data_IF_665969763006
#
_entry.id   IF_665969763006
#
_cell.length_a   1.000
_cell.length_b   1.000
_cell.length_c   1.000
_cell.angle_alpha   90.00
_cell.angle_beta   90.00
_cell.angle_gamma   90.00
#
_symmetry.space_group_name_H-M   'P 1'
#
loop_
_entity.id
_entity.type
_entity.pdbx_description
1 polymer ?
#
# COMPACT_ATOMS: atom_id res chain seq x y z
N UNK A 1 30.70 -30.28 -30.65
CA UNK A 1 30.00 -29.36 -30.07
C UNK A 1 31.20 -29.64 -28.42
N UNK A 2 32.17 -28.79 -28.13
CA UNK A 2 33.16 -29.08 -27.17
C UNK A 2 32.49 -29.42 -25.77
N UNK A 3 32.82 -30.69 -24.97
CA UNK A 3 32.35 -31.20 -24.33
C UNK A 3 32.18 -30.16 -22.67
N UNK A 4 33.47 -29.48 -22.50
CA UNK A 4 33.52 -28.28 -21.55
C UNK A 4 32.09 -27.20 -21.81
N UNK A 5 31.86 -26.71 -22.96
CA UNK A 5 30.80 -26.03 -23.18
C UNK A 5 29.55 -26.46 -23.12
N UNK A 6 29.27 -27.92 -23.22
CA UNK A 6 28.02 -28.34 -22.69
C UNK A 6 27.87 -28.44 -21.46
N UNK A 7 28.67 -28.95 -20.73
CA UNK A 7 28.74 -29.18 -18.91
C UNK A 7 28.82 -27.57 -18.59
N UNK A 8 29.12 -26.33 -18.76
CA UNK A 8 28.39 -25.02 -18.63
C UNK A 8 27.24 -24.68 -18.86
N UNK A 9 26.64 -24.94 -20.00
CA UNK A 9 24.88 -24.96 -20.43
C UNK A 9 24.21 -25.90 -19.41
N UNK A 10 24.58 -26.78 -19.08
CA UNK A 10 24.09 -27.85 -17.92
C UNK A 10 23.96 -27.60 -16.64
N UNK A 11 24.94 -26.73 -16.31
CA UNK A 11 25.55 -25.99 -15.12
C UNK A 11 24.32 -24.92 -14.84
N UNK A 12 24.17 -23.65 -15.89
CA UNK A 12 23.18 -22.71 -16.20
C UNK A 12 21.97 -23.38 -16.23
N UNK A 13 21.68 -24.33 -16.94
CA UNK A 13 19.85 -24.29 -16.92
C UNK A 13 19.42 -24.94 -15.44
N UNK A 14 20.44 -25.97 -14.83
CA UNK A 14 19.86 -26.36 -13.55
C UNK A 14 20.27 -24.96 -12.53
N UNK A 15 20.83 -24.01 -12.43
CA UNK A 15 21.11 -23.00 -11.79
C UNK A 15 20.01 -21.86 -11.80
N UNK A 16 19.21 -21.73 -13.51
CA UNK A 16 18.32 -20.67 -13.31
C UNK A 16 17.12 -22.15 -13.08
N UNK A 17 16.74 -23.56 -12.88
CA UNK A 17 15.37 -23.73 -12.69
C UNK A 17 15.84 -23.87 -11.30
N UNK A 18 16.38 -24.21 -10.45
CA UNK A 18 16.66 -23.94 -9.12
C UNK A 18 16.33 -22.75 -8.52
N UNK A 19 16.44 -21.44 -9.37
CA UNK A 19 15.99 -20.52 -8.95
C UNK A 19 14.25 -20.20 -8.95
N UNK A 20 13.90 -20.33 -10.26
CA UNK A 20 12.97 -20.45 -10.26
C UNK A 20 11.68 -20.85 -9.17
N UNK A 21 12.49 -22.47 -8.73
CA UNK A 21 11.74 -23.18 -7.79
C UNK A 21 11.56 -22.88 -6.45
N UNK A 22 12.73 -22.09 -6.39
CA UNK A 22 12.86 -21.79 -5.16
C UNK A 22 11.68 -20.33 -4.79
N UNK A 23 11.54 -19.19 -5.88
CA UNK A 23 10.08 -18.52 -6.28
C UNK A 23 9.19 -18.93 -5.48
N UNK A 24 8.92 -18.66 -3.90
CA UNK A 24 7.83 -18.71 -3.25
C UNK A 24 5.91 -18.63 -3.97
N UNK A 25 6.28 -18.11 -5.12
CA UNK A 25 4.78 -18.14 -6.27
C UNK A 25 5.19 -19.24 -7.05
N UNK A 26 3.67 -20.12 -7.12
CA UNK A 26 3.39 -20.53 -8.17
C UNK A 26 4.01 -20.29 -9.60
N UNK A 27 4.82 -20.99 -10.64
CA UNK A 27 5.12 -20.63 -11.71
C UNK A 27 5.29 -21.39 -12.76
N UNK A 28 4.36 -21.54 -13.84
CA UNK A 28 4.21 -22.32 -14.91
C UNK A 28 4.82 -21.79 -16.39
N UNK A 29 5.33 -22.01 -17.02
CA UNK A 29 5.51 -21.72 -18.43
C UNK A 29 5.22 -22.55 -19.56
N UNK A 30 4.76 -21.64 -20.77
CA UNK A 30 4.17 -22.78 -21.95
C UNK A 30 4.54 -22.16 -23.05
N UNK A 31 4.46 -23.34 -24.47
CA UNK A 31 4.69 -22.75 -25.31
C UNK A 31 3.52 -21.78 -26.36
N UNK A 32 3.58 -21.47 -27.15
CA UNK A 32 2.52 -20.66 -28.13
C UNK A 32 1.39 -21.78 -28.50
N UNK A 33 1.56 -22.80 -28.40
CA UNK A 33 -0.56 -24.03 -28.26
C UNK A 33 -0.61 -24.04 -27.04
N UNK A 34 0.24 -23.34 -25.40
CA UNK A 34 -0.01 -23.67 -24.44
C UNK A 34 0.04 -24.97 -23.70
N UNK A 35 1.29 -25.48 -24.34
CA UNK A 35 1.90 -27.09 -24.23
C UNK A 35 2.71 -26.45 -22.98
N UNK A 36 2.95 -26.92 -21.73
CA UNK A 36 3.57 -26.68 -20.57
C UNK A 36 4.94 -27.25 -20.56
N UNK A 37 6.08 -26.44 -20.55
CA UNK A 37 7.39 -26.44 -20.94
C UNK A 37 8.29 -26.55 -19.68
N UNK A 38 7.71 -25.87 -18.54
CA UNK A 38 8.04 -25.78 -17.11
C UNK A 38 6.75 -25.66 -16.05
N UNK A 39 7.00 -26.19 -15.22
CA UNK A 39 6.25 -26.24 -13.64
C UNK A 39 6.59 -26.24 -12.65
N UNK A 40 6.83 -25.08 -11.85
CA UNK A 40 7.21 -24.98 -10.47
C UNK A 40 6.80 -26.23 -9.25
N UNK A 41 8.04 -26.75 -8.84
CA UNK A 41 7.28 -27.42 -7.49
C UNK A 41 6.81 -26.40 -6.49
N UNK A 42 6.78 -25.55 -6.63
CA UNK A 42 5.74 -25.02 -5.66
C UNK A 42 4.66 -24.89 -6.04
N UNK A 43 4.10 -24.83 -7.49
CA UNK A 43 2.79 -24.69 -7.82
C UNK A 43 2.56 -26.34 -7.87
N UNK A 44 3.02 -27.09 -8.50
CA UNK A 44 2.90 -28.47 -7.81
C UNK A 44 2.35 -29.03 -6.68
N UNK A 45 2.86 -28.35 -5.34
CA UNK A 45 2.76 -28.64 -4.33
C UNK A 45 1.32 -27.74 -3.82
N UNK A 46 1.05 -26.71 -4.86
CA UNK A 46 0.27 -25.90 -4.38
C UNK A 46 -1.34 -26.74 -5.40
N UNK A 47 -1.13 -26.95 -6.22
CA UNK A 47 -2.15 -27.91 -7.25
C UNK A 47 -2.11 -29.32 -6.44
N UNK A 48 -1.83 -29.96 -5.70
CA UNK A 48 -1.51 -31.06 -5.96
C UNK A 48 -1.39 -31.98 -7.27
N UNK A 49 -0.24 -31.19 -7.93
CA UNK A 49 0.01 -32.11 -9.08
C UNK A 49 1.21 -32.00 -9.09
N UNK A 50 1.44 -33.43 -9.67
CA UNK A 50 3.05 -33.33 -10.08
C UNK A 50 3.83 -32.77 -11.26
N UNK A 51 4.77 -32.04 -10.80
CA UNK A 51 5.33 -31.18 -11.79
C UNK A 51 5.86 -32.09 -13.00
N UNK A 52 6.53 -33.30 -12.79
CA UNK A 52 6.79 -33.67 -14.21
C UNK A 52 5.54 -34.73 -15.28
N UNK A 53 4.57 -35.17 -14.08
CA UNK A 53 3.25 -35.55 -15.08
C UNK A 53 3.15 -33.81 -15.84
N UNK A 54 2.58 -33.13 -15.49
CA UNK A 54 2.18 -31.71 -16.30
C UNK A 54 3.10 -31.52 -17.43
N UNK A 55 3.97 -31.19 -17.37
CA UNK A 55 5.49 -31.11 -18.67
C UNK A 55 4.90 -32.01 -19.39
N UNK A 56 4.28 -31.31 -20.95
CA UNK A 56 4.15 -31.85 -22.22
C UNK A 56 2.63 -31.99 -22.17
N UNK A 57 1.98 -31.50 -21.37
CA UNK A 57 0.28 -31.33 -21.27
C UNK A 57 -0.07 -30.59 -21.65
N UNK A 58 -1.50 -29.70 -22.47
CA UNK A 58 -2.00 -28.54 -22.19
C UNK A 58 -2.30 -27.93 -21.01
N UNK A 59 -1.97 -27.09 -20.50
CA UNK A 59 -1.51 -26.17 -19.77
C UNK A 59 -3.58 -25.80 -19.34
N UNK A 60 -4.13 -26.32 -19.88
CA UNK A 60 -5.97 -25.65 -20.03
C UNK A 60 -6.39 -26.90 -19.46
N UNK A 61 -5.39 -28.64 -19.51
CA UNK A 61 -6.14 -29.52 -18.72
C UNK A 61 -5.44 -29.93 -17.63
N UNK A 62 -4.60 -29.02 -16.87
CA UNK A 62 -3.55 -29.18 -15.98
C UNK A 62 -4.41 -28.21 -14.82
N UNK A 63 -4.27 -27.06 -15.65
CA UNK A 63 -4.75 -25.64 -14.82
C UNK A 63 -5.91 -25.40 -15.05
N UNK A 64 -7.28 -25.60 -13.86
CA UNK A 64 -8.51 -25.26 -14.46
C UNK A 64 -8.37 -23.53 -14.65
N UNK A 65 -9.54 -23.27 -16.01
CA UNK A 65 -9.58 -21.86 -16.02
C UNK A 65 -8.73 -21.44 -16.71
N UNK A 66 -7.53 -21.85 -16.90
CA UNK A 66 -5.95 -21.41 -17.83
C UNK A 66 -6.25 -20.73 -18.77
N UNK A 67 -5.84 -19.43 -19.02
CA UNK A 67 -5.89 -18.23 -20.24
C UNK A 67 -4.52 -18.35 -20.99
N UNK A 68 -3.31 -19.18 -20.83
CA UNK A 68 -1.98 -19.27 -21.06
C UNK A 68 -2.19 -19.04 -23.00
N UNK A 69 -3.02 -20.21 -23.29
CA UNK A 69 -3.41 -19.89 -25.03
C UNK A 69 -4.04 -18.91 -25.40
N UNK A 70 -4.45 -18.03 -24.63
CA UNK A 70 -5.45 -16.78 -25.33
C UNK A 70 -4.39 -15.55 -25.08
N UNK A 71 -3.54 -15.78 -24.23
CA UNK A 71 -2.25 -14.78 -23.87
C UNK A 71 -0.75 -15.12 -24.99
N UNK A 72 -0.88 -16.61 -25.39
CA UNK A 72 0.07 -16.94 -26.67
C UNK A 72 -0.43 -16.53 -27.94
N UNK A 73 -1.87 -16.37 -27.94
CA UNK A 73 -2.27 -16.46 -29.31
C UNK A 73 -2.62 -14.88 -29.65
N UNK A 74 -2.90 -13.80 -28.40
CA UNK A 74 -3.01 -12.68 -28.73
C UNK A 74 -1.96 -11.46 -28.82
N UNK A 75 -0.42 -11.97 -27.91
CA UNK A 75 0.70 -11.62 -27.66
C UNK A 75 0.26 -10.32 -26.60
N UNK A 76 -1.15 -10.33 -25.93
CA UNK A 76 -1.56 -9.24 -25.14
C UNK A 76 -1.14 -9.72 -23.37
N UNK A 77 -0.56 -9.46 -22.76
CA UNK A 77 -0.10 -10.14 -21.25
C UNK A 77 -1.43 -9.52 -20.58
N UNK A 78 -1.30 -10.31 -19.64
CA UNK A 78 -2.63 -10.36 -18.74
C UNK A 78 -1.68 -9.93 -17.08
N UNK A 79 -2.00 -8.63 -16.50
CA UNK A 79 -1.29 -8.46 -15.18
C UNK A 79 -2.59 -8.87 -14.08
N UNK A 80 -2.10 -8.88 -12.90
CA UNK A 80 -2.98 -9.04 -11.72
C UNK A 80 -4.48 -9.14 -11.88
N UNK A 81 -4.60 -10.34 -12.96
CA UNK A 81 -5.65 -10.93 -13.03
C UNK A 81 -6.23 -12.00 -11.71
N UNK A 82 -7.83 -11.98 -11.38
CA UNK A 82 -8.38 -13.00 -10.47
C UNK A 82 -8.26 -14.49 -11.76
N UNK A 83 -8.11 -15.14 -10.80
CA UNK A 83 -7.96 -16.57 -11.47
C UNK A 83 -8.51 -17.67 -10.20
N UNK A 84 -9.39 -18.28 -10.30
CA UNK A 84 -10.31 -19.05 -9.77
C UNK A 84 -9.41 -20.77 -9.86
N UNK A 85 -8.87 -21.14 -9.50
CA UNK A 85 -8.62 -22.97 -8.93
C UNK A 85 -8.62 -23.17 -7.74
N UNK A 86 -9.60 -24.30 -7.97
CA UNK A 86 -9.90 -25.28 -6.89
C UNK A 86 -10.64 -24.68 -5.78
N UNK A 87 -11.40 -23.32 -6.41
CA UNK A 87 -12.65 -22.98 -5.47
C UNK A 87 -11.94 -21.90 -5.56
N UNK A 88 -10.46 -21.47 -5.06
CA UNK A 88 -9.77 -20.27 -4.36
C UNK A 88 -9.53 -19.48 -5.43
N UNK A 89 -9.78 -18.21 -5.33
CA UNK A 89 -9.74 -16.65 -5.85
C UNK A 89 -7.76 -16.55 -5.51
N UNK A 90 -7.42 -16.44 -7.13
CA UNK A 90 -5.57 -15.41 -6.68
C UNK A 90 -5.80 -14.88 -7.60
N UNK A 91 -4.75 -13.96 -7.29
CA UNK A 91 -4.47 -13.24 -8.42
C UNK A 91 -2.77 -13.68 -9.01
N UNK A 92 -3.02 -13.61 -10.53
CA UNK A 92 -2.19 -14.16 -11.15
C UNK A 92 -1.91 -13.33 -12.50
N UNK A 93 -0.51 -13.47 -13.12
CA UNK A 93 -0.13 -12.77 -14.04
C UNK A 93 0.43 -13.87 -15.36
N UNK A 94 0.01 -13.40 -16.60
CA UNK A 94 0.21 -14.18 -17.80
C UNK A 94 1.37 -13.36 -18.46
N UNK A 95 2.74 -13.36 -19.47
CA UNK A 95 3.17 -12.58 -19.80
C UNK A 95 3.97 -13.44 -20.96
N UNK A 96 3.57 -12.87 -22.02
CA UNK A 96 4.18 -13.40 -23.50
C UNK A 96 5.65 -12.83 -23.40
N UNK A 97 6.21 -14.14 -24.11
CA UNK A 97 8.05 -13.85 -23.75
C UNK A 97 7.97 -14.35 -25.80
N UNK A 98 8.47 -13.31 -26.32
CA UNK A 98 9.24 -13.53 -27.43
C UNK A 98 10.79 -13.99 -27.54
N UNK A 99 10.67 -15.08 -28.04
CA UNK A 99 12.24 -15.47 -27.88
C UNK A 99 12.64 -15.74 -29.45
N UNK A 100 13.36 -14.99 -29.81
CA UNK A 100 14.49 -14.67 -31.28
C UNK A 100 14.21 -16.64 -31.66
N UNK A 101 14.20 -16.63 -32.63
CA UNK A 101 14.01 -18.01 -33.44
C UNK A 101 13.32 -19.28 -32.91
N UNK A 102 12.49 -19.23 -31.69
CA UNK A 102 11.76 -19.99 -31.24
C UNK A 102 10.31 -19.64 -30.85
N UNK A 103 10.02 -18.55 -31.29
CA UNK A 103 8.46 -18.02 -31.16
C UNK A 103 7.73 -17.21 -29.93
N UNK A 104 6.80 -17.46 -29.66
CA UNK A 104 5.98 -17.22 -28.24
C UNK A 104 5.65 -18.29 -27.39
N UNK A 105 6.43 -17.44 -26.29
CA UNK A 105 6.26 -18.64 -25.24
C UNK A 105 5.62 -17.74 -24.19
N UNK A 106 4.51 -18.47 -23.16
CA UNK A 106 3.81 -17.80 -21.73
C UNK A 106 4.73 -17.94 -20.76
N UNK A 107 4.79 -16.79 -19.74
CA UNK A 107 5.34 -17.03 -18.59
C UNK A 107 4.11 -16.79 -17.24
N UNK A 108 3.65 -17.63 -16.68
CA UNK A 108 2.56 -17.71 -15.86
C UNK A 108 3.05 -17.79 -14.55
N UNK A 109 2.41 -16.88 -13.67
CA UNK A 109 2.90 -16.69 -12.01
C UNK A 109 1.77 -16.11 -11.30
N UNK A 110 1.52 -16.57 -10.39
CA UNK A 110 0.68 -16.69 -8.80
C UNK A 110 1.49 -15.60 -8.03
N UNK A 111 0.56 -14.62 -8.27
CA UNK A 111 1.20 -13.37 -7.34
C UNK A 111 1.00 -13.53 -5.81
N UNK A 112 -0.29 -13.59 -5.87
CA UNK A 112 -1.22 -14.00 -4.15
C UNK A 112 -2.28 -15.25 -4.60
N UNK A 113 -1.82 -16.28 -3.49
CA UNK A 113 -2.61 -16.90 -3.01
C UNK A 113 -3.94 -17.49 -2.36
N UNK A 114 -4.49 -16.07 -2.41
CA UNK A 114 -5.89 -15.57 -1.63
C UNK A 114 -5.81 -13.95 -2.00
N UNK A 115 -6.59 -13.65 -2.98
CA UNK A 115 -7.48 -12.58 -2.96
C UNK A 115 -7.46 -11.53 -1.35
N UNK A 116 -8.10 -12.72 -0.82
CA UNK A 116 -8.22 -11.90 0.73
C UNK A 116 -7.30 -11.45 1.22
N UNK A 117 -5.76 -11.73 1.12
CA UNK A 117 -4.76 -11.30 1.39
C UNK A 117 -4.66 -9.52 1.17
N UNK A 118 -4.49 -9.73 -0.05
CA UNK A 118 -4.64 -8.15 -0.88
C UNK A 118 -5.71 -7.36 -0.38
N UNK A 119 -7.04 -8.08 0.04
CA UNK A 119 -8.13 -6.73 0.52
C UNK A 119 -7.67 -6.45 2.39
N UNK A 120 -7.19 -7.46 2.93
CA UNK A 120 -6.59 -7.33 4.37
C UNK A 120 -5.66 -6.50 4.75
N UNK A 121 -4.72 -6.68 3.72
CA UNK A 121 -3.74 -5.87 3.58
C UNK A 121 -4.49 -3.77 3.33
N UNK A 122 -5.20 -3.97 2.26
CA UNK A 122 -5.72 -2.56 1.93
C UNK A 122 -6.63 -2.18 2.93
N UNK A 123 -7.44 -2.99 3.79
CA UNK A 123 -8.18 -2.26 5.21
C UNK A 123 -7.61 -2.07 5.87
N UNK A 124 -6.43 -2.89 6.52
CA UNK A 124 -5.14 -2.12 7.10
C UNK A 124 -4.60 -1.38 6.86
N UNK A 125 -4.45 -0.71 5.45
CA UNK A 125 -3.76 0.40 5.35
C UNK A 125 -5.10 1.74 5.25
N UNK A 126 -6.16 1.47 5.31
CA UNK A 126 -7.13 2.38 5.14
C UNK A 126 -7.83 2.50 6.88
N UNK A 127 -8.07 1.35 7.87
CA UNK A 127 -8.17 1.61 9.31
C UNK A 127 -6.53 2.44 9.77
N UNK A 128 -5.33 2.42 9.34
CA UNK A 128 -4.41 3.12 9.80
C UNK A 128 -4.65 4.65 9.15
N UNK A 129 -4.65 4.83 8.21
CA UNK A 129 -4.83 6.11 7.58
C UNK A 129 -6.11 7.41 8.79
N UNK A 130 -7.12 6.51 8.63
CA UNK A 130 -8.44 6.69 9.16
C UNK A 130 -7.89 7.14 10.59
N UNK A 131 -7.07 6.51 11.60
CA UNK A 131 -6.12 6.79 12.97
C UNK A 131 -5.56 7.81 12.55
N UNK A 132 -4.65 7.94 11.63
CA UNK A 132 -3.59 9.42 11.36
C UNK A 132 -4.24 10.43 11.49
N UNK A 133 -5.60 10.72 10.79
CA UNK A 133 -6.38 11.53 10.68
C UNK A 133 -7.04 11.57 12.19
N UNK A 134 -7.74 11.10 12.52
CA UNK A 134 -8.22 11.19 14.07
C UNK A 134 -7.46 11.80 15.04
N UNK A 135 -6.28 11.08 15.32
CA UNK A 135 -4.94 11.75 16.07
C UNK A 135 -4.61 12.41 15.85
N UNK A 136 -4.44 13.56 14.50
CA UNK A 136 -4.03 14.98 13.91
C UNK A 136 -5.37 15.94 14.75
N UNK A 137 -6.45 15.06 14.32
CA UNK A 137 -7.98 15.93 14.91
C UNK A 137 -7.69 16.50 16.49
N UNK A 138 -7.47 15.24 16.67
CA UNK A 138 -7.08 15.31 18.50
C UNK A 138 -5.96 16.19 19.06
N UNK A 139 -4.77 16.14 18.27
CA UNK A 139 -4.21 16.84 19.02
C UNK A 139 -4.11 18.17 18.36
N UNK A 140 -4.99 18.90 17.62
CA UNK A 140 -5.36 19.99 17.66
C UNK A 140 -6.49 20.63 18.19
N UNK A 141 -7.30 20.03 18.48
CA UNK A 141 -8.37 20.13 19.73
C UNK A 141 -7.84 19.81 20.82
N UNK A 142 -6.59 19.32 21.53
CA UNK A 142 -5.77 19.67 22.32
C UNK A 142 -5.66 20.80 22.62
N UNK A 143 -4.40 21.19 21.71
CA UNK A 143 -3.62 21.95 21.65
C UNK A 143 -4.31 23.87 21.84
N UNK A 144 -5.54 23.51 21.17
CA UNK A 144 -6.55 24.60 21.42
C UNK A 144 -7.10 24.71 22.47
N UNK A 145 -6.55 25.36 23.57
CA UNK A 145 -6.75 25.75 24.61
C UNK A 145 -7.63 26.78 24.45
N UNK A 146 -9.45 26.19 24.21
CA UNK A 146 -10.50 27.27 24.47
C UNK A 146 -10.62 28.12 25.23
N UNK A 147 -9.74 29.24 25.67
CA UNK A 147 -9.99 30.02 26.19
C UNK A 147 -10.06 31.23 25.63
N UNK A 148 -11.34 31.91 25.38
CA UNK A 148 -12.02 32.81 24.92
C UNK A 148 -12.00 34.17 25.73
N UNK A 149 -11.97 35.46 25.20
CA UNK A 149 -12.73 36.21 25.64
C UNK A 149 -13.89 36.32 26.66
N UNK A 150 -14.61 35.80 26.20
CA UNK A 150 -16.01 34.97 26.60
C UNK A 150 -16.02 34.01 27.97
N UNK A 151 -15.05 33.54 27.76
CA UNK A 151 -14.44 32.88 29.05
C UNK A 151 -14.03 33.44 30.44
N UNK A 152 -13.92 35.05 30.20
CA UNK A 152 -13.53 35.93 31.14
C UNK A 152 -14.22 36.35 31.84
N UNK A 153 -14.79 36.17 33.03
CA UNK A 153 -16.31 36.70 33.87
C UNK A 153 -15.89 37.97 34.38
N UNK A 154 -16.48 39.38 34.42
CA UNK A 154 -16.92 40.54 34.36
C UNK A 154 -17.63 41.36 33.85
N UNK A 155 -18.41 42.32 34.20
CA UNK A 155 -19.49 42.80 33.58
C UNK A 155 -19.09 44.16 33.68
N UNK A 156 -18.09 44.64 34.71
CA UNK A 156 -17.32 46.12 35.07
C UNK A 156 -17.09 46.88 33.93
N UNK A 157 -17.51 48.38 33.58
CA UNK A 157 -16.68 49.07 32.35
C UNK A 157 -15.21 49.06 32.51
N UNK A 158 -14.56 48.94 33.50
CA UNK A 158 -12.54 48.63 33.18
C UNK A 158 -12.95 47.49 32.57
N UNK A 159 -13.44 46.26 32.78
CA UNK A 159 -12.89 44.83 32.22
C UNK A 159 -13.45 44.94 30.70
N UNK A 160 -14.47 45.34 30.34
CA UNK A 160 -15.31 45.61 29.21
C UNK A 160 -14.10 46.35 28.47
N UNK A 161 -13.75 47.63 28.64
CA UNK A 161 -13.02 47.98 28.41
C UNK A 161 -11.16 47.33 27.93
N UNK A 162 -10.71 46.27 28.91
CA UNK A 162 -9.40 45.40 29.05
C UNK A 162 -9.86 44.41 27.97
N UNK A 163 -11.38 43.93 28.08
CA UNK A 163 -11.38 42.81 26.45
C UNK A 163 -10.86 43.37 25.04
N UNK A 164 -11.55 44.53 25.07
CA UNK A 164 -12.02 45.30 24.19
C UNK A 164 -10.40 45.68 23.41
N UNK A 165 -9.43 45.66 24.90
CA UNK A 165 -7.59 46.22 24.55
C UNK A 165 -7.22 45.04 24.15
N UNK A 166 -7.83 44.12 24.42
CA UNK A 166 -7.23 42.02 24.48
C UNK A 166 -7.33 41.98 22.76
N UNK A 167 -8.89 42.39 22.37
CA UNK A 167 -9.11 42.09 20.93
C UNK A 167 -8.31 43.02 19.78
N UNK A 168 -7.92 44.26 19.92
CA UNK A 168 -7.53 45.14 19.10
C UNK A 168 -6.07 44.40 19.11
N UNK A 169 -5.25 44.43 20.43
CA UNK A 169 -3.95 43.42 20.69
C UNK A 169 -3.69 41.99 19.70
N UNK A 170 -5.11 41.34 19.55
CA UNK A 170 -5.00 40.18 18.82
C UNK A 170 -4.96 40.14 17.30
N UNK A 171 -5.37 41.09 16.81
CA UNK A 171 -5.31 41.58 15.61
C UNK A 171 -4.11 41.81 14.76
N UNK A 172 -2.64 42.31 16.19
CA UNK A 172 -1.77 42.93 15.37
C UNK A 172 -0.72 41.70 15.29
N UNK A 173 0.10 42.02 14.39
CA UNK A 173 1.28 41.23 14.39
C UNK A 173 2.52 41.46 15.44
N UNK A 174 2.41 42.07 16.92
CA UNK A 174 3.29 42.66 17.56
C UNK A 174 3.29 41.33 18.38
N UNK A 175 4.63 41.81 19.77
CA UNK A 175 4.89 41.66 20.82
C UNK A 175 3.66 42.15 21.88
N UNK A 176 2.84 41.45 22.70
CA UNK A 176 1.89 42.13 23.49
C UNK A 176 2.35 41.85 24.82
N UNK A 177 2.30 42.89 26.08
CA UNK A 177 3.41 42.83 27.29
C UNK A 177 1.48 43.24 28.20
N UNK A 178 1.81 42.00 29.13
CA UNK A 178 0.28 41.79 30.36
C UNK A 178 0.81 41.94 31.75
N UNK A 179 0.40 43.34 32.06
CA UNK A 179 0.87 43.88 33.55
C UNK A 179 -0.31 43.68 34.27
N UNK A 180 0.25 43.56 35.47
CA UNK A 180 -0.95 43.34 36.73
C UNK A 180 -0.11 42.65 37.92
N UNK A 181 -0.88 42.73 38.89
CA UNK A 181 -0.77 42.09 40.26
C UNK A 181 -0.72 40.40 40.10
N UNK A 182 0.00 39.93 41.02
CA UNK A 182 -0.16 38.07 41.30
C UNK A 182 -1.61 37.91 41.32
N UNK A 183 -2.13 36.96 40.82
CA UNK A 183 -3.81 36.41 40.59
C UNK A 183 -4.33 37.30 39.93
N UNK A 184 -4.37 38.32 39.36
CA UNK A 184 -5.87 39.13 38.54
C UNK A 184 -5.90 38.56 37.06
N UNK A 185 -5.49 37.14 36.94
CA UNK A 185 -6.27 36.22 35.60
C UNK A 185 -5.61 36.58 34.41
N UNK A 186 -4.27 37.38 34.41
CA UNK A 186 -3.23 38.01 33.50
C UNK A 186 -3.11 36.89 32.17
N UNK A 187 -2.62 35.07 32.68
CA UNK A 187 -2.55 33.84 31.76
C UNK A 187 -4.10 33.99 30.92
N UNK A 188 -5.04 34.00 31.35
CA UNK A 188 -6.35 34.17 30.59
C UNK A 188 -6.75 34.95 29.80
N UNK A 189 -5.97 36.10 30.03
CA UNK A 189 -5.92 37.27 28.82
C UNK A 189 -4.82 36.90 27.68
N UNK A 190 -3.87 36.63 28.31
CA UNK A 190 -2.85 35.51 27.00
C UNK A 190 -3.47 34.75 26.35
N UNK A 191 -3.95 33.75 27.14
CA UNK A 191 -4.60 32.67 26.02
C UNK A 191 -5.64 33.16 25.15
N UNK A 192 -6.19 33.96 25.44
CA UNK A 192 -7.40 34.20 24.97
C UNK A 192 -6.98 35.49 23.92
N UNK A 193 -6.09 36.58 23.98
CA UNK A 193 -5.17 37.29 22.90
C UNK A 193 -4.87 36.14 22.29
N UNK A 194 -3.94 35.02 21.89
CA UNK A 194 -3.23 33.71 21.47
C UNK A 194 -4.89 33.64 20.53
N UNK A 195 -5.57 33.04 21.32
CA UNK A 195 -6.89 32.19 20.21
C UNK A 195 -7.58 33.43 19.51
N UNK A 196 -7.89 34.11 19.83
CA UNK A 196 -8.14 35.21 19.47
C UNK A 196 -7.28 35.67 17.60
N UNK A 197 -6.00 35.58 17.84
CA UNK A 197 -5.09 36.01 16.83
C UNK A 197 -5.24 35.30 15.43
N UNK A 198 -4.64 35.59 14.38
CA UNK A 198 -3.90 34.52 12.82
C UNK A 198 -3.16 33.31 13.91
N UNK A 199 -2.33 33.74 15.09
CA UNK A 199 -1.54 33.05 15.52
C UNK A 199 -2.19 31.72 16.53
N UNK A 200 -3.34 31.63 16.53
CA UNK A 200 -4.02 30.34 17.06
C UNK A 200 -3.53 28.83 16.89
N UNK A 201 -3.23 28.81 15.80
CA UNK A 201 -2.71 27.69 15.12
C UNK A 201 -1.26 27.38 15.06
N UNK A 202 -0.45 28.29 16.02
CA UNK A 202 0.59 28.23 16.58
C UNK A 202 1.04 27.71 18.03
N UNK A 203 1.60 26.91 18.26
CA UNK A 203 2.02 26.91 19.90
C UNK A 203 2.14 28.24 20.75
N UNK A 204 1.32 28.09 21.86
CA UNK A 204 1.41 29.50 23.27
C UNK A 204 2.60 29.57 24.13
#
# INVERSE_FOLDING_TARGET
MDPQNKKDLEDKIRFYETVLDHIQNGIVITDHEGKIIFFSKTYGSFLEINPEEAVGKNCSEVVENSRMHLVAATGIAEINQPHRIMGQDMVVQRIPLAIDGQGIFVFGQVMFKDVKDVHTLAKKLSDLESKVEFYEKELVSLRSSKFTLDHIIGESEGMAEIKNLALKAAQVQAPVLILGESGTGKELFAHAIHYASDRRIYPF
#
